data_IF_637936079530
#
_entry.id   IF_637936079530
#
_cell.length_a   1.000
_cell.length_b   1.000
_cell.length_c   1.000
_cell.angle_alpha   90.00
_cell.angle_beta   90.00
_cell.angle_gamma   90.00
#
_symmetry.space_group_name_H-M   'P 1'
#
loop_
_entity.id
_entity.type
_entity.pdbx_description
1 polymer ?
#
# COMPACT_ATOMS: atom_id res chain seq x y z
N UNK A 1 8.58 -8.49 -5.66
CA UNK A 1 7.36 -8.52 -5.74
C UNK A 1 6.81 -7.01 -5.96
N UNK A 2 5.88 -5.57 -6.07
CA UNK A 2 5.56 -5.07 -6.42
C UNK A 2 4.64 -4.49 -5.08
N UNK A 3 4.93 -3.44 -4.64
CA UNK A 3 4.67 -3.03 -3.13
C UNK A 3 3.96 -1.95 -2.99
N UNK A 4 2.43 -1.69 -2.74
CA UNK A 4 1.66 -0.41 -2.88
C UNK A 4 1.71 0.06 -1.65
N UNK A 5 2.87 1.15 -1.44
CA UNK A 5 2.30 2.00 0.08
C UNK A 5 1.43 3.36 -0.14
N UNK A 6 0.05 3.11 0.92
CA UNK A 6 -0.92 4.06 1.02
C UNK A 6 0.06 5.07 1.93
N UNK A 7 -0.13 6.50 1.49
CA UNK A 7 0.89 7.45 2.28
C UNK A 7 0.19 8.87 2.44
N UNK A 8 0.23 9.62 3.61
CA UNK A 8 -0.56 11.27 3.93
C UNK A 8 0.43 12.09 2.86
N UNK A 9 -0.07 13.46 3.64
CA UNK A 9 0.60 14.51 3.02
C UNK A 9 2.12 14.54 2.59
N UNK A 10 2.53 13.90 4.26
CA UNK A 10 4.35 14.10 4.66
C UNK A 10 4.58 12.80 4.18
N UNK A 11 4.19 11.79 3.24
CA UNK A 11 5.02 10.94 2.86
C UNK A 11 4.93 10.18 3.73
N UNK A 12 4.54 9.94 4.95
CA UNK A 12 4.23 8.69 5.58
C UNK A 12 3.51 7.84 5.81
N UNK A 13 3.07 6.63 6.54
CA UNK A 13 1.91 5.50 5.94
C UNK A 13 0.98 6.17 6.60
N UNK A 14 -0.26 6.30 5.80
CA UNK A 14 -1.99 6.77 5.83
C UNK A 14 -2.40 6.14 6.76
N UNK A 15 -2.89 6.45 7.99
CA UNK A 15 -3.45 6.25 8.72
C UNK A 15 -4.40 5.31 8.71
N UNK A 16 -5.40 5.04 7.46
CA UNK A 16 -6.52 4.46 6.89
C UNK A 16 -6.46 4.40 5.67
N UNK A 17 -6.71 3.16 4.62
CA UNK A 17 -6.03 2.95 3.75
C UNK A 17 -7.47 3.58 2.45
N UNK A 18 -8.43 3.20 2.73
CA UNK A 18 -9.88 4.33 2.49
C UNK A 18 -9.54 5.67 2.05
N UNK A 19 -8.93 6.55 2.82
CA UNK A 19 -8.70 7.66 3.09
C UNK A 19 -7.53 8.35 2.02
N UNK A 20 -6.36 7.46 1.82
CA UNK A 20 -5.34 7.37 1.28
C UNK A 20 -5.19 8.10 -0.60
N UNK A 21 -4.38 9.11 -0.37
CA UNK A 21 -4.96 9.92 -1.85
C UNK A 21 -3.30 9.50 -2.69
N UNK A 22 -2.36 8.95 -1.95
CA UNK A 22 -0.81 8.84 -2.59
C UNK A 22 -0.39 7.25 -2.59
N UNK A 23 -0.09 6.48 -3.53
CA UNK A 23 0.92 5.63 -3.28
C UNK A 23 2.20 5.67 -3.55
N UNK A 24 2.97 5.81 -2.87
CA UNK A 24 4.01 4.97 -2.99
C UNK A 24 4.63 3.45 -3.65
N UNK A 25 5.00 3.19 -4.81
CA UNK A 25 5.43 2.18 -4.98
C UNK A 25 6.01 1.82 -4.73
N UNK A 26 6.45 0.41 -4.78
CA UNK A 26 8.44 0.03 -4.12
C UNK A 26 8.46 -1.49 -5.27
N UNK A 27 9.56 -1.82 -5.86
CA UNK A 27 9.99 -3.31 -6.08
C UNK A 27 10.55 -4.37 -4.85
N UNK A 28 10.21 -5.14 -4.35
CA UNK A 28 11.25 -5.95 -3.21
C UNK A 28 11.80 -7.54 -3.77
N UNK A 29 12.93 -6.87 -3.69
CA UNK A 29 13.49 -8.40 -3.95
C UNK A 29 14.74 -8.65 -3.58
N UNK A 30 13.58 -10.06 -2.40
CA UNK A 30 14.65 -10.26 -0.88
C UNK A 30 14.95 -8.93 -0.25
N UNK A 31 16.15 -8.51 0.33
CA UNK A 31 16.35 -7.51 1.07
C UNK A 31 16.57 -6.45 0.34
N UNK A 32 16.76 -6.17 -0.79
CA UNK A 32 16.37 -5.24 -1.91
C UNK A 32 15.55 -4.29 -1.86
N UNK A 33 15.74 -3.11 -1.81
CA UNK A 33 13.64 -2.47 -1.82
C UNK A 33 14.38 -1.01 -2.86
N UNK A 34 13.18 -0.86 -3.76
CA UNK A 34 13.73 0.37 -4.67
C UNK A 34 12.06 1.11 -5.25
N UNK A 35 12.44 2.43 -5.06
CA UNK A 35 11.44 3.07 -5.42
C UNK A 35 10.78 2.83 -6.88
N UNK A 36 9.12 2.54 -7.32
CA UNK A 36 9.60 2.48 -8.90
C UNK A 36 8.99 3.33 -9.42
N UNK A 37 7.53 4.14 -8.48
CA UNK A 37 6.32 4.79 -9.15
C UNK A 37 5.60 6.03 -7.64
N UNK A 38 4.85 6.85 -8.37
CA UNK A 38 4.39 7.66 -7.48
C UNK A 38 2.78 7.77 -7.94
N UNK A 39 2.04 7.14 -7.27
CA UNK A 39 0.71 7.33 -7.94
C UNK A 39 -0.32 8.01 -7.09
N UNK A 40 -1.29 8.84 -7.60
CA UNK A 40 -1.85 9.87 -7.28
C UNK A 40 -3.59 9.42 -7.26
N UNK A 41 -4.14 9.23 -6.07
CA UNK A 41 -5.31 8.55 -6.65
C UNK A 41 -6.61 9.93 -6.18
N UNK A 42 -7.45 9.80 -6.73
CA UNK A 42 -8.68 11.47 -6.85
C UNK A 42 -9.31 11.29 -5.10
N UNK A 43 -8.99 9.85 -4.71
CA UNK A 43 -9.49 9.49 -3.18
C UNK A 43 -10.86 9.72 -2.99
N UNK A 44 -11.87 9.42 -3.88
CA UNK A 44 -13.31 9.30 -4.32
C UNK A 44 -13.30 7.61 -4.28
N UNK A 45 -14.25 7.27 -3.22
CA UNK A 45 -14.84 5.68 -3.67
C UNK A 45 -13.30 4.47 -3.58
N UNK A 46 -13.76 3.50 -3.24
CA UNK A 46 -13.18 2.25 -2.69
C UNK A 46 -12.59 1.38 -3.79
N UNK A 47 -13.30 1.57 -4.90
CA UNK A 47 -12.78 0.75 -6.62
C UNK A 47 -11.74 1.72 -6.96
N UNK A 48 -11.59 3.15 -6.67
CA UNK A 48 -10.11 3.81 -7.21
C UNK A 48 -8.86 3.08 -6.88
N UNK A 49 -8.94 2.99 -5.53
CA UNK A 49 -7.90 2.27 -4.92
C UNK A 49 -7.41 0.73 -5.50
N UNK A 50 -8.05 0.22 -6.03
CA UNK A 50 -7.93 -0.77 -6.00
C UNK A 50 -7.07 -1.03 -7.86
N UNK A 51 -8.28 0.12 -8.90
CA UNK A 51 -7.57 0.51 -9.87
C UNK A 51 -5.91 0.81 -9.66
N UNK A 52 -5.79 1.48 -8.57
CA UNK A 52 -4.75 2.12 -9.16
C UNK A 52 -3.32 1.55 -8.34
N UNK A 53 -3.74 -0.20 -7.85
CA UNK A 53 -2.62 -0.64 -7.16
C UNK A 53 -2.97 -2.57 -8.08
N UNK A 54 -3.60 -2.11 -8.83
CA UNK A 54 -3.95 -3.99 -9.47
C UNK A 54 -2.64 -4.54 -9.97
N UNK A 55 -1.46 -3.79 -10.09
CA UNK A 55 -0.37 -4.27 -10.88
C UNK A 55 0.60 -4.71 -9.69
N UNK A 56 0.12 -4.46 -8.60
CA UNK A 56 0.88 -4.74 -7.35
C UNK A 56 0.30 -6.28 -6.34
N UNK A 57 1.76 -6.79 -5.48
CA UNK A 57 1.42 -7.91 -4.83
C UNK A 57 0.80 -7.56 -3.16
N UNK A 58 1.21 -6.42 -3.05
CA UNK A 58 0.78 -6.13 -1.91
C UNK A 58 0.08 -5.01 -1.52
N UNK A 59 -0.43 -3.93 -0.78
CA UNK A 59 -0.49 -2.54 -0.14
C UNK A 59 -0.50 -2.81 1.35
N UNK A 60 0.12 -1.95 2.03
CA UNK A 60 0.96 -1.70 2.95
C UNK A 60 -0.14 0.01 3.33
N UNK A 61 -0.86 -0.23 5.17
CA UNK A 61 -1.76 1.09 5.13
C UNK A 61 -1.93 0.95 6.41
N UNK A 62 -1.94 1.85 7.73
CA UNK A 62 -2.04 1.65 9.06
C UNK A 62 -3.30 0.84 9.40
N UNK A 63 -4.32 1.46 8.88
CA UNK A 63 -5.53 0.58 8.99
C UNK A 63 -6.48 0.37 7.38
N UNK A 64 -6.95 -1.21 7.52
CA UNK A 64 -7.58 -1.52 6.43
C UNK A 64 -8.75 -2.18 6.91
N UNK A 65 -10.21 -1.46 6.58
CA UNK A 65 -11.36 -2.27 6.60
C UNK A 65 -11.66 -3.70 5.84
N UNK A 66 -12.58 -4.23 6.91
CA UNK A 66 -12.47 -5.74 6.26
C UNK A 66 -13.26 -6.04 4.72
N UNK A 67 -14.00 -5.11 4.15
CA UNK A 67 -14.26 -5.20 3.21
C UNK A 67 -13.75 -4.89 1.89
N UNK A 68 -12.87 -4.06 2.28
CA UNK A 68 -11.40 -3.92 1.94
C UNK A 68 -10.82 -4.81 1.35
N UNK A 69 -9.81 -5.58 2.83
CA UNK A 69 -9.66 -6.91 2.41
C UNK A 69 -9.83 -7.84 1.73
N UNK A 70 -11.49 -8.28 1.58
CA UNK A 70 -11.88 -9.27 1.34
C UNK A 70 -11.57 -8.90 -0.47
N UNK A 71 -11.94 -7.36 -0.89
CA UNK A 71 -11.60 -6.84 -2.20
C UNK A 71 -10.44 -7.07 -2.10
N UNK A 72 -9.44 -7.22 -1.92
CA UNK A 72 -7.73 -6.94 -2.37
C UNK A 72 -7.39 -8.66 -2.47
N UNK A 73 -8.01 -9.39 -1.69
CA UNK A 73 -7.63 -10.88 -1.65
C UNK A 73 -8.56 -11.46 -2.66
N UNK A 74 -9.54 -10.83 -3.36
CA UNK A 74 -10.24 -11.64 -4.82
C UNK A 74 -9.57 -11.61 -5.66
N UNK A 75 -8.70 -10.58 -6.05
CA UNK A 75 -7.66 -9.83 -7.20
C UNK A 75 -6.17 -10.21 -6.77
N UNK A 76 -5.69 -11.26 -5.28
CA UNK A 76 -4.51 -11.46 -5.12
C UNK A 76 -3.55 -10.39 -4.49
N UNK A 77 -4.20 -9.41 -4.43
CA UNK A 77 -3.41 -8.41 -3.32
C UNK A 77 -3.54 -8.99 -1.69
N UNK A 78 -1.96 -8.75 -0.99
CA UNK A 78 -1.90 -8.91 0.06
C UNK A 78 -2.32 -7.62 0.76
N UNK A 79 -2.76 -7.30 1.81
CA UNK A 79 -3.59 -6.43 3.03
C UNK A 79 -2.38 -6.73 3.57
N UNK A 80 -1.62 -5.02 4.02
CA UNK A 80 -0.60 -5.05 5.37
C UNK A 80 -1.08 -4.09 5.97
N UNK A 81 -0.88 -4.69 7.38
CA UNK A 81 -1.59 -3.81 8.32
C UNK A 81 -0.30 -2.87 8.67
N UNK A 82 0.03 -1.92 9.38
CA UNK A 82 1.70 -1.51 9.90
C UNK A 82 1.42 -0.29 10.81
N UNK A 83 0.92 -0.70 11.82
CA UNK A 83 1.04 0.24 13.37
C UNK A 83 2.27 1.10 14.20
N UNK A 84 3.05 0.26 13.93
CA UNK A 84 4.24 0.53 14.40
C UNK A 84 5.53 1.27 13.83
N UNK A 85 5.60 1.00 12.10
CA UNK A 85 6.46 1.82 10.98
C UNK A 85 5.37 3.03 10.38
N UNK A 86 6.19 4.00 10.67
CA UNK A 86 5.43 5.26 9.73
C UNK A 86 6.47 5.33 8.57
N UNK A 87 7.62 5.21 8.05
CA UNK A 87 8.57 5.42 6.90
C UNK A 87 8.42 3.96 5.81
N UNK A 88 7.98 4.51 4.57
CA UNK A 88 7.40 3.98 3.95
C UNK A 88 8.41 2.35 3.52
N UNK A 89 9.15 3.19 3.35
CA UNK A 89 10.52 2.49 2.56
C UNK A 89 10.73 1.39 3.80
N UNK A 90 11.08 1.53 5.53
CA UNK A 90 11.35 0.55 6.30
C UNK A 90 9.93 -0.44 6.40
N UNK A 91 8.94 -0.28 6.55
CA UNK A 91 8.04 -0.89 6.03
C UNK A 91 8.24 -1.93 4.94
N UNK A 92 8.50 -1.46 3.84
CA UNK A 92 8.64 -2.43 2.34
C UNK A 92 9.43 -3.26 3.14
N UNK A 93 11.32 -2.66 3.39
CA UNK A 93 11.91 -3.59 4.05
C UNK A 93 11.64 -4.83 5.13
N UNK A 94 11.04 -4.53 6.15
CA UNK A 94 10.19 -4.88 7.33
C UNK A 94 9.23 -6.12 6.85
N UNK A 95 9.06 -6.26 5.80
CA UNK A 95 8.27 -7.05 5.30
C UNK A 95 8.77 -8.94 5.18
N UNK A 96 8.09 -9.66 5.80
CA UNK A 96 8.96 -11.02 5.62
C UNK A 96 8.57 -11.68 3.93
N UNK A 97 8.92 -11.73 2.97
CA UNK A 97 8.84 -12.51 1.60
C UNK A 97 9.10 -13.81 1.30
#
# INVERSE_FOLDING_TARGET
MKVAVGVNDAGMIASHLGKTKIFLIFSKVGDEVSFVDRRVTDGQHTNHIIDDINDCDAVISGKIGAGMVESLKKINIEAVIQEDIADPFEAVESMKV
#
